data_IF_152518247738
#
_entry.id   IF_152518247738
#
_cell.length_a   1.000
_cell.length_b   1.000
_cell.length_c   1.000
_cell.angle_alpha   90.00
_cell.angle_beta   90.00
_cell.angle_gamma   90.00
#
_symmetry.space_group_name_H-M   'P 1'
#
loop_
_entity.id
_entity.type
_entity.pdbx_description
1 polymer ?
#
# COMPACT_ATOMS: atom_id res chain seq x y z
N UNK A 1 -8.96 -30.40 -1.62
CA UNK A 1 -8.16 -29.04 -0.69
C UNK A 1 -8.87 -28.21 -1.34
N UNK A 2 -10.48 -27.09 -0.96
CA UNK A 2 -11.00 -26.04 -1.74
C UNK A 2 -9.59 -25.12 -1.35
N UNK A 3 -9.13 -24.87 -2.31
CA UNK A 3 -7.94 -23.45 -2.01
C UNK A 3 -9.08 -22.59 -1.62
N UNK A 4 -9.38 -22.09 -0.64
CA UNK A 4 -9.82 -20.44 -0.59
C UNK A 4 -9.48 -19.61 -0.97
N UNK A 5 -9.94 -18.91 -2.36
CA UNK A 5 -9.66 -18.00 -3.05
C UNK A 5 -9.30 -16.86 -2.28
N UNK A 6 -7.83 -16.35 -1.69
CA UNK A 6 -7.64 -15.01 -1.25
C UNK A 6 -7.98 -14.03 -2.32
N UNK A 7 -8.77 -12.91 -1.73
CA UNK A 7 -8.40 -11.64 -2.14
C UNK A 7 -7.12 -11.14 -3.21
N UNK A 8 -7.05 -11.49 -4.18
CA UNK A 8 -5.35 -10.12 -4.79
C UNK A 8 -5.75 -8.73 -4.55
N UNK A 9 -5.20 -8.10 -4.15
CA UNK A 9 -5.29 -6.60 -3.45
C UNK A 9 -3.58 -6.51 -4.11
N UNK A 10 -3.77 -5.17 -4.79
CA UNK A 10 -2.52 -3.83 -5.49
C UNK A 10 -2.73 -3.02 -4.68
N UNK A 11 -2.18 -2.17 -4.11
CA UNK A 11 -1.70 -1.10 -3.30
C UNK A 11 -0.54 0.01 -4.42
N UNK A 12 -0.64 0.62 -5.47
CA UNK A 12 -0.57 1.60 -5.89
C UNK A 12 -0.12 3.13 -5.46
N UNK A 13 1.26 2.95 -5.70
CA UNK A 13 1.70 4.91 -5.40
C UNK A 13 2.55 5.29 -6.78
N UNK A 14 2.74 6.35 -6.38
CA UNK A 14 3.94 6.81 -7.01
C UNK A 14 5.38 5.87 -7.17
N UNK A 15 5.81 6.05 -6.21
CA UNK A 15 7.13 5.76 -5.75
C UNK A 15 7.53 4.17 -5.23
N UNK A 16 6.67 3.45 -5.00
CA UNK A 16 6.44 2.30 -4.38
C UNK A 16 7.37 2.49 -3.37
N UNK A 17 7.72 3.35 -2.89
CA UNK A 17 9.29 3.26 -1.60
C UNK A 17 8.43 3.37 -0.50
N UNK A 18 7.15 3.73 -0.29
CA UNK A 18 7.02 3.94 1.33
C UNK A 18 5.51 3.07 1.37
N UNK A 19 4.01 4.28 1.67
CA UNK A 19 3.12 4.12 1.75
C UNK A 19 2.41 2.96 1.06
N UNK A 20 2.85 2.27 -0.34
CA UNK A 20 2.66 1.06 -0.97
C UNK A 20 2.90 -0.06 0.05
N UNK A 21 4.29 0.19 0.34
CA UNK A 21 5.08 -0.88 1.20
C UNK A 21 4.53 -1.20 2.39
N UNK A 22 4.42 -0.46 3.04
CA UNK A 22 3.70 -0.62 4.52
C UNK A 22 1.99 -1.07 4.32
N UNK A 23 1.61 -0.50 3.30
CA UNK A 23 0.37 -1.29 3.41
C UNK A 23 0.40 -2.74 2.73
N UNK A 24 1.23 -3.03 1.81
CA UNK A 24 1.97 -4.69 1.77
C UNK A 24 1.97 -5.24 3.02
N UNK A 25 2.86 -4.69 3.59
CA UNK A 25 3.48 -5.34 4.82
C UNK A 25 2.21 -5.55 5.93
N UNK A 26 1.35 -4.47 6.34
CA UNK A 26 0.64 -4.71 6.98
C UNK A 26 -0.76 -5.67 6.62
N UNK A 27 -0.87 -5.56 5.38
CA UNK A 27 -2.01 -6.65 4.98
C UNK A 27 -1.46 -8.06 5.27
N UNK A 28 -0.36 -8.61 4.65
CA UNK A 28 0.36 -9.69 4.78
C UNK A 28 0.29 -10.17 6.33
N UNK A 29 0.94 -9.21 7.13
CA UNK A 29 0.93 -9.54 8.80
C UNK A 29 -0.87 -10.00 9.10
N UNK A 30 -1.59 -8.91 8.64
CA UNK A 30 -2.74 -8.60 9.70
C UNK A 30 -3.94 -9.75 8.92
N UNK A 31 -3.83 -9.94 7.47
CA UNK A 31 -4.88 -10.21 6.41
C UNK A 31 -4.17 -11.62 5.79
N UNK A 32 -3.30 -11.70 5.61
CA UNK A 32 -2.58 -12.91 5.29
C UNK A 32 -2.96 -14.36 4.72
N UNK A 33 -3.49 -14.64 5.80
CA UNK A 33 -4.95 -15.84 5.79
C UNK A 33 -6.03 -15.48 4.46
N UNK A 34 -6.38 -14.57 4.27
CA UNK A 34 -7.65 -14.22 3.32
C UNK A 34 -7.33 -12.94 2.38
N UNK A 35 -6.28 -12.45 2.28
CA UNK A 35 -5.60 -11.63 1.05
C UNK A 35 -4.68 -11.72 0.69
N UNK A 36 -4.31 -11.90 -0.62
CA UNK A 36 -2.73 -11.81 -0.73
C UNK A 36 -2.63 -10.10 -1.67
N UNK A 37 -1.74 -9.74 -0.93
CA UNK A 37 -1.17 -8.38 -0.94
C UNK A 37 0.34 -8.17 -1.71
N UNK A 38 -0.48 -7.35 -2.90
CA UNK A 38 0.86 -6.85 -3.73
C UNK A 38 1.02 -5.53 -3.49
N UNK A 39 1.75 -4.60 -3.82
CA UNK A 39 2.53 -2.90 -3.97
C UNK A 39 3.31 -2.80 -5.62
N UNK A 40 3.31 -1.63 -6.14
CA UNK A 40 3.42 -1.26 -7.47
C UNK A 40 3.42 0.04 -7.02
N UNK A 41 4.56 0.58 -8.18
CA UNK A 41 4.53 2.30 -8.17
C UNK A 41 4.51 2.71 -9.72
N UNK A 42 4.28 3.58 -10.38
CA UNK A 42 4.11 4.51 -11.54
C UNK A 42 5.64 4.61 -12.06
N UNK A 43 6.34 5.30 -11.01
CA UNK A 43 7.72 5.48 -11.34
C UNK A 43 8.83 5.21 -9.92
N UNK A 44 8.85 3.87 -10.05
CA UNK A 44 9.74 3.25 -8.43
C UNK A 44 11.13 3.90 -8.55
N UNK A 45 11.24 4.36 -6.98
CA UNK A 45 11.72 5.06 -6.48
C UNK A 45 12.98 4.89 -5.77
N UNK A 46 12.61 3.03 -5.35
CA UNK A 46 13.35 1.79 -4.55
C UNK A 46 12.72 2.38 -3.54
N UNK A 47 12.87 0.94 -2.22
CA UNK A 47 12.49 0.84 -0.90
C UNK A 47 13.01 2.10 0.18
N UNK A 48 12.02 2.80 0.18
CA UNK A 48 12.42 3.91 1.72
C UNK A 48 13.16 2.63 3.01
N UNK A 49 14.24 2.87 3.73
CA UNK A 49 15.26 2.63 4.54
C UNK A 49 14.23 3.11 6.20
N UNK A 50 13.36 4.25 6.06
CA UNK A 50 12.96 4.83 6.76
C UNK A 50 11.20 4.03 7.25
N UNK A 51 10.82 3.49 5.96
CA UNK A 51 9.61 2.75 6.29
C UNK A 51 10.12 1.15 6.71
N UNK A 52 10.91 1.00 6.06
CA UNK A 52 11.94 -0.87 6.50
C UNK A 52 12.11 -0.42 8.31
N UNK A 53 12.53 0.65 8.89
CA UNK A 53 12.89 1.08 9.89
C UNK A 53 11.72 1.03 11.09
N UNK A 54 10.40 1.97 10.19
CA UNK A 54 9.21 2.02 11.47
C UNK A 54 8.41 0.81 11.26
N UNK A 55 8.76 -0.02 10.32
CA UNK A 55 7.49 -1.22 10.21
C UNK A 55 8.39 -2.05 10.92
N UNK A 56 9.58 -2.37 11.11
CA UNK A 56 10.39 -3.26 12.10
C UNK A 56 10.22 -2.68 13.24
N UNK A 57 9.99 -1.66 13.74
CA UNK A 57 9.75 -1.09 15.47
C UNK A 57 8.01 -1.76 15.78
N UNK A 58 7.72 -1.79 14.81
CA UNK A 58 6.26 -2.12 14.95
C UNK A 58 6.08 -3.62 14.58
N UNK A 59 6.96 -4.48 14.33
CA UNK A 59 7.05 -6.15 14.41
C UNK A 59 6.78 -6.70 13.28
N UNK A 60 6.66 -6.01 12.01
CA UNK A 60 6.67 -6.20 10.62
C UNK A 60 7.88 -6.13 9.55
N UNK A 61 8.61 -6.86 9.28
CA UNK A 61 9.88 -7.18 8.56
C UNK A 61 9.25 -6.48 7.03
N UNK A 62 9.38 -5.58 6.26
CA UNK A 62 9.74 -5.37 5.19
C UNK A 62 10.94 -5.47 4.27
N UNK A 63 11.91 -5.28 5.00
CA UNK A 63 13.51 -5.66 4.45
C UNK A 63 13.18 -6.12 2.71
N UNK A 64 12.89 -7.64 3.11
CA UNK A 64 13.19 -8.57 1.35
C UNK A 64 11.98 -7.56 0.38
N UNK A 65 11.08 -6.66 0.81
CA UNK A 65 10.09 -6.02 -0.71
C UNK A 65 10.73 -5.59 -1.83
N UNK A 66 10.94 -5.26 -2.78
CA UNK A 66 10.88 -4.95 -3.91
C UNK A 66 10.42 -3.63 -4.23
N UNK A 67 10.73 -2.42 -4.53
CA UNK A 67 10.11 -1.41 -5.50
C UNK A 67 9.93 -1.95 -6.74
N UNK A 68 8.89 -1.94 -7.23
CA UNK A 68 8.33 -2.66 -8.65
C UNK A 68 7.43 -1.58 -9.42
N UNK A 69 7.39 -1.94 -10.23
CA UNK A 69 6.90 -1.03 -11.20
C UNK A 69 5.50 -1.89 -11.61
N UNK A 70 4.20 -1.01 -11.92
CA UNK A 70 2.64 -1.35 -12.20
C UNK A 70 2.57 -2.80 -13.15
N UNK A 71 3.92 -2.12 -14.66
CA UNK A 71 3.51 -3.06 -15.41
C UNK A 71 4.40 -4.13 -15.49
N UNK A 72 5.07 -4.72 -14.03
CA UNK A 72 5.83 -6.16 -13.41
C UNK A 72 4.43 -6.58 -13.52
N UNK A 73 3.10 -6.33 -13.03
CA UNK A 73 2.13 -6.93 -12.64
C UNK A 73 0.68 -6.96 -13.49
N UNK A 74 0.93 -6.42 -14.62
CA UNK A 74 -0.28 -6.63 -15.73
C UNK A 74 -1.03 -8.40 -15.58
N UNK A 75 -0.44 -8.94 -15.14
CA UNK A 75 -0.13 -10.27 -15.91
C UNK A 75 -1.25 -11.22 -14.69
N UNK A 76 -0.66 -10.15 -13.50
CA UNK A 76 -1.83 -10.68 -12.41
C UNK A 76 -3.44 -9.96 -12.24
N UNK A 77 -4.31 -11.14 -12.35
CA UNK A 77 -5.67 -10.59 -12.36
C UNK A 77 -5.73 -10.22 -10.79
N UNK A 78 -6.02 -9.15 -10.60
CA UNK A 78 -6.32 -8.68 -9.33
C UNK A 78 -7.93 -8.30 -9.02
N UNK A 79 -8.43 -8.48 -7.87
CA UNK A 79 -9.74 -8.26 -7.17
C UNK A 79 -9.83 -6.43 -7.05
N UNK A 80 -9.05 -6.49 -6.63
CA UNK A 80 -9.33 -4.51 -6.33
C UNK A 80 -8.07 -4.11 -6.15
N UNK A 81 -7.49 -2.98 -6.73
CA UNK A 81 -6.18 -1.83 -6.89
C UNK A 81 -6.61 -0.91 -5.93
N UNK A 82 -5.66 -0.84 -5.09
CA UNK A 82 -5.79 0.71 -3.71
C UNK A 82 -4.60 1.37 -4.03
N UNK A 83 -5.13 2.99 -5.17
CA UNK A 83 -4.00 3.43 -4.86
C UNK A 83 -4.38 4.85 -3.75
N UNK A 84 -3.07 4.70 -3.11
CA UNK A 84 -2.65 4.99 -1.73
C UNK A 84 -2.05 6.63 -1.44
N UNK A 85 -2.46 7.60 -3.29
CA UNK A 85 -1.81 8.99 -3.31
C UNK A 85 -2.70 9.26 -4.31
N UNK A 86 -2.88 10.51 -4.78
CA UNK A 86 -3.52 11.41 -5.21
C UNK A 86 -2.82 11.39 -6.41
N UNK A 87 -1.31 11.50 -6.78
CA UNK A 87 -1.02 11.24 -8.32
C UNK A 87 -1.12 9.61 -8.29
N UNK A 88 -0.97 8.72 -7.77
CA UNK A 88 -1.52 7.29 -8.48
C UNK A 88 -2.55 7.16 -8.76
N UNK A 89 -3.89 7.66 -8.67
CA UNK A 89 -4.76 8.08 -8.96
C UNK A 89 -5.36 8.24 -10.14
N UNK A 90 -4.20 9.86 -10.55
CA UNK A 90 -4.63 10.28 -11.78
C UNK A 90 -3.73 9.76 -12.92
N UNK A 91 -2.56 9.09 -12.56
CA UNK A 91 -1.84 8.54 -13.44
C UNK A 91 -2.00 7.23 -13.52
N UNK A 92 -3.04 6.46 -13.27
CA UNK A 92 -3.50 5.40 -12.37
C UNK A 92 -3.36 4.46 -13.98
N UNK A 93 -3.15 3.38 -14.58
CA UNK A 93 -2.97 3.02 -15.57
C UNK A 93 -4.32 1.98 -16.17
N UNK A 94 -4.80 1.81 -17.33
CA UNK A 94 -5.79 0.84 -17.77
C UNK A 94 -5.21 -0.33 -16.63
N UNK A 95 -6.49 -0.43 -15.84
CA UNK A 95 -6.86 -2.41 -15.46
C UNK A 95 -7.55 -2.96 -16.29
N UNK A 96 -8.09 -4.34 -16.52
CA UNK A 96 -9.06 -4.95 -16.97
C UNK A 96 -10.40 -4.42 -16.43
N UNK A 97 -11.39 -4.44 -17.15
CA UNK A 97 -12.96 -3.82 -16.23
C UNK A 97 -13.36 -4.47 -15.33
N UNK A 98 -12.89 -6.05 -15.01
CA UNK A 98 -13.32 -6.87 -13.65
C UNK A 98 -12.46 -6.47 -12.69
N UNK A 99 -11.53 -5.51 -12.89
CA UNK A 99 -10.69 -4.77 -11.72
C UNK A 99 -11.06 -3.73 -10.51
N UNK A 100 -11.78 -3.92 -9.30
CA UNK A 100 -12.07 -2.25 -8.54
C UNK A 100 -10.99 -2.01 -8.26
N UNK A 101 -11.16 -0.31 -8.74
CA UNK A 101 -9.95 0.28 -8.47
C UNK A 101 -10.66 1.35 -7.40
N UNK A 102 -9.93 1.63 -6.19
CA UNK A 102 -10.18 2.49 -5.00
C UNK A 102 -9.26 3.08 -4.85
N UNK A 103 -9.72 4.34 -4.00
CA UNK A 103 -9.10 5.30 -3.77
C UNK A 103 -8.87 5.02 -2.00
N UNK A 104 -7.62 5.71 -1.60
CA UNK A 104 -7.40 6.32 -0.09
C UNK A 104 -5.97 6.85 0.11
N UNK A 105 -6.42 8.30 0.11
CA UNK A 105 -5.13 9.29 0.72
C UNK A 105 -4.79 8.95 1.56
N UNK A 106 -3.89 8.70 1.47
CA UNK A 106 -2.55 9.16 3.12
C UNK A 106 -1.47 10.45 2.38
N UNK A 107 -1.30 10.97 3.26
CA UNK A 107 -0.24 11.99 3.38
C UNK A 107 1.13 11.25 3.05
N UNK A 108 2.21 11.78 2.33
CA UNK A 108 3.63 11.61 2.09
C UNK A 108 4.06 11.74 2.99
N UNK A 109 4.74 10.80 3.44
CA UNK A 109 5.90 10.64 4.66
C UNK A 109 7.08 11.28 4.93
N UNK A 110 7.85 11.06 3.10
CA UNK A 110 9.24 11.94 2.43
C UNK A 110 8.40 13.05 2.82
N UNK A 111 7.50 13.71 1.87
CA UNK A 111 7.40 15.56 1.97
C UNK A 111 7.75 15.61 3.06
N UNK A 112 6.23 15.10 4.39
CA UNK A 112 6.57 15.47 5.76
C UNK A 112 7.81 15.43 6.69
N UNK A 113 8.19 14.75 6.32
CA UNK A 113 9.64 14.43 6.58
C UNK A 113 11.10 15.22 6.39
N UNK A 114 10.43 16.62 5.05
CA UNK A 114 11.13 16.83 4.42
C UNK A 114 11.26 18.36 5.19
N UNK A 115 9.84 18.88 6.00
CA UNK A 115 10.04 19.60 6.48
C UNK A 115 10.29 19.82 8.17
N UNK A 116 10.90 18.52 8.52
CA UNK A 116 11.05 18.69 10.16
C UNK A 116 12.50 18.64 10.32
N UNK A 117 12.90 19.58 11.23
CA UNK A 117 14.24 19.86 11.64
C UNK A 117 15.27 18.72 12.15
N UNK A 118 14.08 17.25 12.36
CA UNK A 118 15.26 16.18 12.88
C UNK A 118 14.89 15.26 12.75
N UNK A 119 16.25 14.08 12.11
CA UNK A 119 15.60 12.59 11.72
C UNK A 119 14.28 12.02 12.86
N UNK A 120 14.38 12.10 13.81
CA UNK A 120 13.11 11.90 14.68
C UNK A 120 11.91 12.27 14.20
N UNK A 121 11.93 13.24 14.14
CA UNK A 121 10.72 13.81 13.79
C UNK A 121 10.49 13.34 12.35
N UNK A 122 11.33 13.40 11.69
CA UNK A 122 10.58 12.79 9.80
C UNK A 122 10.11 11.06 10.67
N UNK A 123 10.70 10.43 11.41
CA UNK A 123 10.11 9.07 11.14
C UNK A 123 8.95 9.49 11.98
N UNK A 124 8.69 9.92 13.49
CA UNK A 124 7.30 10.40 13.61
C UNK A 124 6.33 10.67 12.62
N UNK A 125 6.66 10.95 11.60
CA UNK A 125 5.78 11.20 10.47
C UNK A 125 5.36 9.89 9.95
N UNK A 126 6.60 9.23 9.22
CA UNK A 126 6.26 8.00 9.07
C UNK A 126 5.66 7.08 10.22
N UNK A 127 5.70 6.96 11.12
CA UNK A 127 5.15 6.33 12.18
C UNK A 127 3.73 6.55 11.99
N UNK A 128 3.36 8.21 12.14
CA UNK A 128 1.85 8.08 12.13
C UNK A 128 1.37 7.43 10.69
N UNK A 129 1.66 7.67 9.62
CA UNK A 129 1.32 6.95 8.36
C UNK A 129 1.53 6.14 8.41
N UNK A 130 2.13 5.00 8.77
CA UNK A 130 2.35 3.60 9.16
C UNK A 130 0.85 3.14 9.62
N UNK A 131 0.11 3.88 11.00
CA UNK A 131 -0.63 3.44 12.26
C UNK A 131 -1.99 3.84 11.43
N UNK A 132 -2.00 5.20 10.22
CA UNK A 132 -2.78 5.26 9.73
C UNK A 132 -3.22 3.80 8.65
N UNK A 133 -2.53 3.85 7.32
CA UNK A 133 -2.17 2.63 6.94
C UNK A 133 -2.65 1.49 7.83
N UNK A 134 -2.26 1.44 8.96
CA UNK A 134 -2.63 0.07 9.99
C UNK A 134 -4.11 -0.08 10.25
N UNK A 135 -5.17 1.16 10.33
CA UNK A 135 -6.56 1.34 10.87
C UNK A 135 -6.98 1.10 9.61
N UNK A 136 -6.52 1.35 8.24
CA UNK A 136 -7.31 1.14 6.76
C UNK A 136 -7.32 -0.48 6.67
N UNK A 137 -5.84 -0.93 7.16
CA UNK A 137 -6.08 -2.85 6.44
C UNK A 137 -6.56 -3.29 7.65
N UNK A 138 -6.84 -3.34 9.01
CA UNK A 138 -7.75 -3.60 9.97
C UNK A 138 -9.23 -3.78 9.43
N UNK A 139 -9.84 -2.74 8.59
CA UNK A 139 -10.80 -2.69 8.36
C UNK A 139 -11.15 -3.49 6.61
N UNK A 140 -9.95 -3.85 6.41
CA UNK A 140 -10.24 -5.21 5.38
C UNK A 140 -10.52 -6.57 5.38
N UNK A 141 -11.67 -6.84 4.57
CA UNK A 141 -11.98 -6.67 3.11
C UNK A 141 -12.94 -5.40 3.27
N UNK A 142 -13.77 -5.79 4.46
CA UNK A 142 -14.61 -4.41 4.49
C UNK A 142 -15.08 -3.38 4.31
N UNK A 143 -14.23 -3.02 4.61
CA UNK A 143 -13.65 -1.28 3.39
C UNK A 143 -13.81 -1.07 2.18
N UNK A 144 -13.13 -1.90 1.40
CA UNK A 144 -13.69 -2.17 -0.33
C UNK A 144 -15.03 -2.63 -0.47
N UNK A 145 -15.55 -3.62 0.43
CA UNK A 145 -16.67 -4.02 -0.17
C UNK A 145 -18.05 -2.30 0.22
N UNK A 146 -17.63 -1.60 1.22
CA UNK A 146 -18.42 -0.56 1.62
C UNK A 146 -18.42 0.12 0.54
N UNK A 147 -17.15 1.04 -0.31
CA UNK A 147 -17.34 1.41 -1.81
C UNK A 147 -18.13 1.39 -2.39
N UNK A 148 -18.47 0.00 -2.58
CA UNK A 148 -19.27 -0.18 -3.78
C UNK A 148 -20.81 -0.30 -3.41
N UNK A 149 -20.99 0.45 -2.65
CA UNK A 149 -22.76 0.51 -2.68
C UNK A 149 -22.97 2.34 -2.72
N UNK A 150 -22.03 2.81 -2.75
CA UNK A 150 -22.35 4.41 -3.07
C UNK A 150 -22.59 4.96 -4.20
N UNK A 151 -23.42 4.27 -4.76
CA UNK A 151 -23.88 4.93 -6.58
C UNK A 151 -25.43 5.07 -6.40
#
# INVERSE_FOLDING_TARGET
MQKTQKLKILFLCTGNSSRSQMAEGWTRHLKGHCIEAYSAGIAPAGLSSRSVRVMGEAGVDISGHRSKHVDEMKDIAFDYVVTVCDNAREQCPFFPARVKIIHVGFDDPPRLAAETPTEQQALDCYRRVRDEIKAFVERLPEALRRSEKQE
#
